data_IF_839505405248
#
_entry.id   IF_839505405248
#
_cell.length_a   1.000
_cell.length_b   1.000
_cell.length_c   1.000
_cell.angle_alpha   90.00
_cell.angle_beta   90.00
_cell.angle_gamma   90.00
#
_symmetry.space_group_name_H-M   'P 1'
#
loop_
_entity.id
_entity.type
_entity.pdbx_description
1 polymer ?
#
# COMPACT_ATOMS: atom_id res chain seq x y z
N UNK A 1 15.36 26.24 27.57
CA UNK A 1 14.26 26.15 27.11
C UNK A 1 13.84 26.13 25.47
N UNK A 2 12.79 25.59 25.12
CA UNK A 2 12.03 25.19 23.73
C UNK A 2 10.57 26.53 23.65
N UNK A 3 10.67 26.46 22.67
CA UNK A 3 9.42 27.76 22.76
C UNK A 3 8.76 26.73 21.55
N UNK A 4 7.90 26.70 21.39
CA UNK A 4 7.04 25.95 20.48
C UNK A 4 5.58 27.01 19.62
N UNK A 5 5.32 26.64 18.50
CA UNK A 5 4.21 27.78 17.58
C UNK A 5 3.41 26.41 17.72
N UNK A 6 1.56 26.82 17.89
CA UNK A 6 0.83 26.20 17.44
C UNK A 6 -0.21 26.22 16.43
N UNK A 7 -0.48 26.18 15.67
CA UNK A 7 -1.35 26.22 14.89
C UNK A 7 -3.05 25.31 15.34
N UNK A 8 -3.91 25.90 15.19
CA UNK A 8 -5.25 25.30 15.70
C UNK A 8 -6.22 26.08 14.70
N UNK A 9 -7.30 24.88 13.61
CA UNK A 9 -7.82 25.42 12.55
C UNK A 9 -9.21 24.91 13.31
N UNK A 10 -10.63 25.30 13.44
CA UNK A 10 -12.27 25.25 13.59
C UNK A 10 -12.75 25.06 12.39
N UNK A 11 -13.02 24.12 11.86
CA UNK A 11 -13.88 24.38 10.98
C UNK A 11 -15.65 23.57 11.15
N UNK A 12 -16.82 24.78 10.48
CA UNK A 12 -18.00 24.51 10.38
C UNK A 12 -18.14 23.08 9.92
N UNK A 13 -19.28 22.11 10.32
CA UNK A 13 -19.51 20.46 9.26
C UNK A 13 -19.99 21.37 8.39
N UNK A 14 -20.27 20.75 7.20
CA UNK A 14 -21.35 21.33 6.43
C UNK A 14 -22.70 20.73 6.73
N UNK A 15 -23.78 22.20 6.13
CA UNK A 15 -25.00 21.72 6.64
C UNK A 15 -26.00 21.29 5.52
N UNK A 16 -25.31 21.33 4.11
CA UNK A 16 -25.57 20.28 3.11
C UNK A 16 -24.73 19.15 3.44
N UNK A 17 -24.98 18.26 3.83
CA UNK A 17 -24.64 16.55 4.52
C UNK A 17 -24.63 15.89 2.93
N UNK A 18 -22.91 15.46 2.74
CA UNK A 18 -22.91 14.35 1.60
C UNK A 18 -23.85 13.29 1.90
N UNK A 19 -24.35 12.61 0.46
CA UNK A 19 -24.14 11.20 1.24
C UNK A 19 -24.03 10.26 1.68
N UNK A 20 -24.39 9.72 2.59
CA UNK A 20 -23.18 8.70 3.00
C UNK A 20 -23.22 7.11 1.94
N UNK A 21 -22.22 6.62 2.00
CA UNK A 21 -22.03 4.80 1.39
C UNK A 21 -21.63 4.18 2.60
N UNK A 22 -22.42 2.98 2.80
CA UNK A 22 -22.33 1.79 4.05
C UNK A 22 -21.15 1.30 3.74
N UNK A 23 -20.69 0.41 4.52
CA UNK A 23 -19.11 0.03 4.81
C UNK A 23 -19.70 -1.26 4.32
N UNK A 24 -18.76 -1.71 3.61
CA UNK A 24 -18.38 -3.47 3.25
C UNK A 24 -17.36 -3.72 3.41
N UNK A 25 -17.29 -5.12 3.86
CA UNK A 25 -15.95 -5.71 4.60
C UNK A 25 -14.99 -6.13 3.11
N UNK A 26 -16.17 -6.30 2.37
CA UNK A 26 -15.05 -6.80 0.63
C UNK A 26 -14.54 -5.90 0.06
N UNK A 27 -14.86 -4.79 0.30
CA UNK A 27 -14.05 -3.29 -0.44
C UNK A 27 -13.18 -2.72 0.77
N UNK A 28 -12.23 -2.41 0.94
CA UNK A 28 -11.11 -1.94 1.66
C UNK A 28 -11.06 -0.42 1.96
N UNK A 29 -12.12 -0.11 2.68
CA UNK A 29 -11.92 1.35 3.12
C UNK A 29 -12.08 1.40 4.56
N UNK A 30 -11.42 2.48 5.24
CA UNK A 30 -11.67 3.30 6.59
C UNK A 30 -13.63 3.73 6.60
N UNK A 31 -13.78 3.60 7.69
CA UNK A 31 -14.80 3.67 8.33
C UNK A 31 -15.24 4.16 9.38
N UNK A 32 -16.46 5.00 9.77
CA UNK A 32 -16.33 5.84 10.99
C UNK A 32 -17.83 4.69 11.26
N UNK A 33 -18.14 4.83 12.87
CA UNK A 33 -19.74 4.55 13.04
C UNK A 33 -20.34 5.32 13.91
N UNK A 34 -21.74 4.70 13.98
CA UNK A 34 -22.47 5.09 15.13
C UNK A 34 -23.62 4.59 15.67
N UNK A 35 -24.06 4.99 16.63
CA UNK A 35 -24.99 3.92 17.85
C UNK A 35 -26.41 4.91 17.03
N UNK A 36 -27.57 3.96 16.31
CA UNK A 36 -28.48 4.65 15.90
C UNK A 36 -29.90 3.81 16.85
N UNK A 37 -30.59 4.72 17.44
CA UNK A 37 -31.48 4.16 18.59
C UNK A 37 -32.45 4.41 17.78
N UNK A 38 -32.95 4.38 16.82
CA UNK A 38 -34.50 4.42 16.04
C UNK A 38 -34.29 4.15 14.88
N UNK A 39 -33.42 3.31 14.30
CA UNK A 39 -33.01 3.13 12.82
C UNK A 39 -33.69 1.19 13.69
N UNK A 40 -34.18 0.69 14.63
CA UNK A 40 -33.86 -0.43 14.90
C UNK A 40 -34.82 -0.44 15.44
N UNK A 41 -36.64 -0.84 15.57
CA UNK A 41 -37.72 -0.99 16.36
C UNK A 41 -38.17 -2.16 17.27
N UNK A 42 -36.68 -3.21 17.23
CA UNK A 42 -35.91 -4.42 18.13
C UNK A 42 -35.10 -4.42 18.79
N UNK A 43 -34.31 -3.07 18.41
CA UNK A 43 -32.83 -3.37 19.70
C UNK A 43 -32.48 -1.64 19.01
N UNK A 44 -30.89 -1.67 18.59
CA UNK A 44 -29.96 -0.72 18.17
C UNK A 44 -29.12 -1.14 16.42
N UNK A 45 -29.37 0.24 15.95
CA UNK A 45 -28.58 -0.47 14.50
C UNK A 45 -27.07 0.16 14.89
N UNK A 46 -26.19 -0.13 14.61
CA UNK A 46 -24.84 -0.30 14.66
C UNK A 46 -24.91 0.41 13.21
N UNK A 47 -24.77 1.78 12.58
CA UNK A 47 -24.48 2.02 11.63
C UNK A 47 -22.79 2.56 11.54
N UNK A 48 -22.21 1.76 10.55
CA UNK A 48 -21.13 1.87 9.95
C UNK A 48 -20.85 2.66 8.53
N UNK A 49 -20.04 3.90 8.10
CA UNK A 49 -20.04 4.21 6.67
C UNK A 49 -18.76 4.25 6.51
N UNK A 50 -18.91 4.30 4.97
CA UNK A 50 -17.01 4.68 4.55
C UNK A 50 -16.56 5.97 4.85
N UNK A 51 -15.27 6.42 5.04
CA UNK A 51 -14.35 7.71 4.48
C UNK A 51 -14.56 8.24 3.32
N UNK A 52 -14.88 9.14 2.87
CA UNK A 52 -14.30 9.29 1.13
C UNK A 52 -14.75 11.41 1.26
N UNK A 53 -13.91 11.16 0.07
CA UNK A 53 -14.41 13.10 -0.51
C UNK A 53 -15.38 12.87 -1.34
N UNK A 54 -16.38 14.33 -1.35
CA UNK A 54 -17.28 14.37 -1.78
C UNK A 54 -17.17 14.73 -3.16
N UNK A 55 -17.45 14.00 -3.99
CA UNK A 55 -17.46 13.68 -5.43
C UNK A 55 -18.96 14.16 -6.06
N UNK A 56 -18.90 14.86 -6.44
CA UNK A 56 -20.47 15.06 -7.36
C UNK A 56 -20.58 15.84 -8.77
N UNK A 57 -20.94 15.88 -10.09
CA UNK A 57 -20.41 16.21 -11.14
C UNK A 57 -20.88 17.63 -11.04
N UNK A 58 -20.43 18.96 -11.75
CA UNK A 58 -21.04 20.09 -11.81
C UNK A 58 -22.82 20.16 -12.09
N UNK A 59 -23.51 20.71 -12.10
CA UNK A 59 -24.76 20.37 -12.41
C UNK A 59 -25.23 20.81 -14.08
N UNK A 60 -24.41 21.46 -14.68
CA UNK A 60 -25.10 21.29 -15.60
C UNK A 60 -24.01 20.02 -16.38
N UNK A 61 -23.59 19.33 -15.62
CA UNK A 61 -22.86 18.44 -16.22
C UNK A 61 -23.22 16.65 -16.07
N UNK A 62 -24.20 16.52 -15.15
CA UNK A 62 -25.50 15.60 -14.57
C UNK A 62 -25.98 14.90 -15.65
N UNK A 63 -26.02 15.35 -16.60
CA UNK A 63 -26.68 14.49 -17.96
C UNK A 63 -25.58 13.52 -19.05
N UNK A 64 -24.68 14.37 -19.34
CA UNK A 64 -23.46 13.76 -19.81
C UNK A 64 -22.89 12.90 -18.37
N UNK A 65 -22.37 13.04 -17.14
CA UNK A 65 -22.50 11.92 -16.73
C UNK A 65 -23.12 10.53 -16.60
N UNK A 66 -24.43 10.64 -16.68
CA UNK A 66 -25.20 9.84 -16.63
C UNK A 66 -25.37 8.95 -18.10
N UNK A 67 -24.65 9.26 -18.62
CA UNK A 67 -24.27 9.09 -20.22
C UNK A 67 -22.92 8.57 -20.28
N UNK A 68 -22.43 8.52 -19.22
CA UNK A 68 -20.99 7.67 -19.42
C UNK A 68 -20.10 8.73 -19.86
N UNK A 69 -19.81 9.74 -19.77
CA UNK A 69 -19.07 10.82 -20.47
C UNK A 69 -18.19 11.03 -18.81
N UNK A 70 -17.12 11.34 -19.18
CA UNK A 70 -15.79 11.98 -18.17
C UNK A 70 -16.54 13.62 -18.01
N UNK A 71 -16.74 13.65 -16.91
CA UNK A 71 -16.81 15.20 -16.11
C UNK A 71 -16.00 14.90 -15.20
N UNK A 72 -15.68 16.43 -14.99
CA UNK A 72 -15.65 17.30 -13.83
C UNK A 72 -15.85 17.25 -12.33
N UNK A 73 -15.52 16.77 -11.43
CA UNK A 73 -16.28 17.03 -10.06
C UNK A 73 -16.44 18.88 -9.99
N UNK A 74 -17.68 18.86 -8.96
CA UNK A 74 -18.26 20.40 -8.60
C UNK A 74 -16.54 20.78 -7.59
N UNK A 75 -16.13 19.72 -6.65
CA UNK A 75 -14.97 20.14 -6.37
C UNK A 75 -14.21 19.04 -6.39
N UNK A 76 -13.09 19.26 -7.28
CA UNK A 76 -11.60 18.67 -6.94
C UNK A 76 -11.13 18.44 -5.72
N UNK A 77 -10.71 17.31 -5.64
CA UNK A 77 -9.98 17.17 -4.54
C UNK A 77 -7.95 17.89 -5.04
N UNK A 78 -7.73 19.01 -4.02
CA UNK A 78 -6.52 19.42 -4.43
C UNK A 78 -5.48 19.41 -3.33
N UNK A 79 -4.35 18.79 -3.20
CA UNK A 79 -3.28 18.82 -2.86
C UNK A 79 -2.00 19.81 -3.32
N UNK A 80 -2.01 20.50 -1.93
CA UNK A 80 -0.45 21.36 -2.44
C UNK A 80 0.83 20.60 -1.39
N UNK A 81 2.14 21.22 -2.03
CA UNK A 81 3.03 20.49 -1.67
C UNK A 81 3.57 21.71 -0.94
N UNK A 82 4.14 21.34 0.44
CA UNK A 82 4.80 22.12 1.13
C UNK A 82 6.24 22.89 0.49
N UNK A 83 6.28 24.18 0.58
CA UNK A 83 7.54 25.52 0.12
C UNK A 83 8.84 24.78 0.19
N UNK A 84 9.03 24.15 1.75
CA UNK A 84 10.04 23.48 2.39
C UNK A 84 10.61 21.97 1.57
N UNK A 85 9.67 21.89 1.05
CA UNK A 85 9.94 20.64 -0.33
C UNK A 85 11.30 20.53 -0.92
N UNK A 86 12.14 19.79 -0.65
CA UNK A 86 13.50 19.77 -1.72
C UNK A 86 13.04 20.13 -3.09
N UNK A 87 13.28 21.17 -3.63
CA UNK A 87 12.52 21.23 -5.20
C UNK A 87 12.85 20.08 -5.64
N UNK A 88 14.13 19.40 -6.26
CA UNK A 88 13.95 17.94 -6.72
C UNK A 88 12.83 17.02 -6.52
N UNK A 89 12.43 16.89 -5.60
CA UNK A 89 11.45 15.79 -5.06
C UNK A 89 10.08 16.34 -5.51
N UNK A 90 9.54 17.70 -5.36
CA UNK A 90 8.03 18.51 -5.54
C UNK A 90 7.45 17.39 -7.04
N UNK A 91 8.19 17.37 -8.56
CA UNK A 91 7.85 16.65 -9.57
C UNK A 91 7.70 15.18 -9.62
N UNK A 92 8.08 14.55 -8.16
CA UNK A 92 7.89 13.35 -8.31
C UNK A 92 6.65 13.18 -6.68
N UNK A 93 6.49 13.91 -6.28
CA UNK A 93 5.33 13.94 -4.82
C UNK A 93 3.75 14.34 -5.78
N UNK A 94 4.20 15.41 -6.69
CA UNK A 94 2.80 15.86 -7.84
C UNK A 94 2.55 14.85 -8.14
N UNK A 95 3.62 14.44 -9.38
CA UNK A 95 3.13 12.81 -9.92
C UNK A 95 2.37 11.89 -8.97
N UNK A 96 2.78 11.33 -7.93
CA UNK A 96 2.26 10.49 -6.78
C UNK A 96 0.24 10.69 -6.50
N UNK A 97 0.60 12.15 -6.42
CA UNK A 97 -0.73 12.04 -6.31
C UNK A 97 -1.68 11.95 -7.41
N UNK A 98 -1.26 12.76 -8.71
CA UNK A 98 -2.21 12.45 -9.97
C UNK A 98 -2.08 11.37 -10.53
N UNK A 99 -1.32 10.17 -9.91
CA UNK A 99 -1.74 8.34 -10.69
C UNK A 99 -3.05 8.15 -10.29
N UNK A 100 -3.56 9.05 -9.36
CA UNK A 100 -4.81 8.41 -8.77
C UNK A 100 -5.87 9.11 -9.49
N UNK A 101 -5.74 9.97 -10.66
CA UNK A 101 -6.45 9.90 -11.69
C UNK A 101 -6.88 9.20 -12.59
N UNK A 102 -5.89 7.76 -13.00
CA UNK A 102 -7.33 6.95 -14.07
C UNK A 102 -7.85 6.13 -13.00
N UNK A 103 -7.57 5.69 -11.71
CA UNK A 103 -8.79 5.30 -11.17
C UNK A 103 -10.13 6.27 -10.78
N UNK A 104 -10.22 7.34 -10.77
CA UNK A 104 -11.34 8.31 -10.59
C UNK A 104 -11.54 8.62 -11.78
N UNK A 105 -11.30 8.20 -13.26
CA UNK A 105 -11.95 7.51 -14.30
C UNK A 105 -12.91 7.22 -14.80
N UNK A 106 -12.72 5.80 -13.76
CA UNK A 106 -12.99 4.28 -13.47
C UNK A 106 -14.88 5.05 -12.91
N UNK A 107 -14.61 6.23 -12.19
CA UNK A 107 -16.10 6.57 -10.83
C UNK A 107 -16.19 7.82 -12.00
N UNK A 108 -16.03 7.76 -13.23
CA UNK A 108 -16.47 8.72 -14.45
C UNK A 108 -16.03 10.00 -14.42
N UNK A 109 -15.40 10.86 -13.52
CA UNK A 109 -14.71 12.28 -13.13
C UNK A 109 -13.05 11.85 -14.05
N UNK A 110 -12.89 13.44 -14.70
CA UNK A 110 -11.73 13.57 -14.96
C UNK A 110 -11.12 14.85 -14.55
N UNK A 111 -9.92 14.77 -14.13
CA UNK A 111 -9.64 16.31 -13.45
C UNK A 111 -10.08 15.99 -12.05
N UNK A 112 -10.19 14.64 -11.24
CA UNK A 112 -10.92 15.01 -10.01
C UNK A 112 -9.74 14.82 -9.09
N UNK A 113 -8.42 14.69 -8.91
CA UNK A 113 -7.49 14.65 -8.17
C UNK A 113 -6.64 15.39 -8.61
N UNK A 114 -5.91 16.21 -7.91
CA UNK A 114 -4.58 17.47 -8.49
C UNK A 114 -3.79 17.22 -7.17
N UNK A 115 -2.60 17.63 -7.92
CA UNK A 115 -1.00 18.30 -6.88
C UNK A 115 -0.84 19.25 -7.66
N UNK A 116 -0.75 20.24 -6.71
CA UNK A 116 0.07 21.54 -6.99
C UNK A 116 0.93 21.89 -5.87
N UNK A 117 2.13 22.94 -6.49
CA UNK A 117 2.89 23.53 -5.64
C UNK A 117 1.47 24.39 -4.73
N UNK A 118 2.43 24.76 -3.45
CA UNK A 118 1.96 25.91 -2.47
C UNK A 118 2.02 27.53 -3.33
N UNK A 119 0.40 28.19 -3.58
CA UNK A 119 0.34 29.66 -3.92
C UNK A 119 2.23 30.41 -2.81
N UNK A 120 1.96 31.45 -3.75
CA UNK A 120 3.21 32.35 -3.60
C UNK A 120 1.93 33.13 -3.00
N UNK A 121 1.22 33.07 -2.06
CA UNK A 121 0.14 34.32 -1.47
C UNK A 121 0.63 34.30 0.06
N UNK A 122 1.05 35.52 0.85
CA UNK A 122 1.09 35.94 1.71
C UNK A 122 -0.02 35.07 2.84
N UNK A 123 -1.29 35.55 2.73
CA UNK A 123 -2.38 35.08 3.05
C UNK A 123 -2.77 33.40 3.58
N UNK A 124 -1.96 32.55 2.33
CA UNK A 124 -1.65 31.29 2.21
C UNK A 124 -1.10 30.57 3.40
N UNK A 125 -1.69 29.68 3.85
CA UNK A 125 -0.78 28.73 5.06
C UNK A 125 -0.77 27.14 4.36
N UNK A 126 -0.16 26.63 5.08
CA UNK A 126 -0.67 24.85 4.71
C UNK A 126 -1.21 24.76 6.36
N UNK A 127 -1.03 25.32 6.93
CA UNK A 127 -1.71 25.00 8.47
C UNK A 127 -3.25 25.06 7.89
N UNK A 128 -3.74 25.79 7.23
CA UNK A 128 -5.11 26.11 6.88
C UNK A 128 -6.23 24.77 6.72
N UNK A 129 -6.94 24.29 7.94
CA UNK A 129 -7.58 23.15 7.22
C UNK A 129 -8.66 23.50 6.22
N UNK A 130 -8.62 24.19 5.53
CA UNK A 130 -9.37 24.67 4.08
C UNK A 130 -8.50 23.86 2.78
N UNK A 131 -6.73 23.52 2.97
CA UNK A 131 -6.23 23.28 2.23
C UNK A 131 -5.62 21.57 2.69
N UNK A 132 -5.35 20.86 1.72
CA UNK A 132 -4.89 19.60 2.09
C UNK A 132 -3.70 19.78 1.24
N UNK A 133 -3.04 18.90 2.33
CA UNK A 133 -0.92 19.70 1.69
C UNK A 133 -0.29 17.94 2.24
N UNK A 134 0.50 17.72 1.30
CA UNK A 134 1.75 17.23 1.59
C UNK A 134 3.27 17.79 2.51
N UNK A 135 2.97 17.53 3.75
CA UNK A 135 3.66 18.69 4.63
C UNK A 135 5.16 18.04 5.01
N UNK A 136 6.41 18.49 4.82
CA UNK A 136 7.65 18.21 4.88
C UNK A 136 8.38 18.25 6.52
N UNK A 137 8.43 17.03 6.91
CA UNK A 137 8.78 17.26 8.32
C UNK A 137 10.82 16.97 7.74
N UNK A 138 11.69 18.17 8.39
CA UNK A 138 12.49 17.85 8.60
C UNK A 138 13.77 16.96 9.75
N UNK A 139 12.64 15.49 9.75
CA UNK A 139 13.06 14.76 10.71
C UNK A 139 13.81 13.56 10.54
N UNK A 140 14.46 13.10 11.89
CA UNK A 140 15.21 11.85 11.18
C UNK A 140 14.78 10.54 11.86
N UNK A 141 13.11 11.03 12.13
CA UNK A 141 12.43 9.53 11.81
C UNK A 141 11.87 9.17 10.39
N UNK A 142 12.09 8.09 10.10
CA UNK A 142 12.29 7.61 9.05
C UNK A 142 10.78 6.97 8.33
N UNK A 143 10.03 7.79 7.88
CA UNK A 143 8.28 7.73 7.87
C UNK A 143 7.40 8.18 6.70
N UNK A 144 6.05 7.87 6.65
CA UNK A 144 5.36 8.97 5.76
C UNK A 144 3.83 8.43 6.60
N UNK A 145 3.03 9.31 6.52
CA UNK A 145 1.78 9.17 7.08
C UNK A 145 0.43 9.74 6.35
N UNK A 146 -0.33 9.23 5.80
CA UNK A 146 -2.03 10.01 5.00
C UNK A 146 -3.13 10.14 5.92
N UNK A 147 -3.16 10.89 7.14
CA UNK A 147 -4.16 10.77 7.60
C UNK A 147 -5.36 11.60 7.19
N UNK A 148 -6.73 11.50 7.41
CA UNK A 148 -7.66 12.52 7.36
C UNK A 148 -8.30 12.90 8.03
N UNK A 149 -9.14 14.18 8.22
CA UNK A 149 -10.45 14.35 9.04
C UNK A 149 -11.47 14.26 8.25
N UNK A 150 -12.37 13.83 9.06
CA UNK A 150 -13.64 13.38 8.13
C UNK A 150 -15.10 14.29 9.27
N UNK A 151 -16.06 14.47 8.35
CA UNK A 151 -17.46 14.40 9.14
C UNK A 151 -18.06 12.97 9.43
N UNK A 152 -17.91 12.95 11.07
CA UNK A 152 -18.45 11.23 11.52
C UNK A 152 -19.50 11.31 11.16
N UNK A 153 -20.42 12.33 10.81
CA UNK A 153 -22.32 12.17 10.82
C UNK A 153 -22.38 11.67 9.41
N UNK A 154 -21.45 11.96 8.31
CA UNK A 154 -21.46 11.59 6.34
C UNK A 154 -20.33 10.78 5.95
N UNK A 155 -19.35 10.48 6.69
CA UNK A 155 -18.14 10.23 6.35
C UNK A 155 -17.20 11.15 5.35
N UNK A 156 -17.69 12.28 5.21
CA UNK A 156 -17.26 13.35 3.78
C UNK A 156 -15.81 13.70 4.68
N UNK A 157 -14.54 13.77 4.07
CA UNK A 157 -13.37 14.01 4.31
C UNK A 157 -13.25 15.11 3.87
N UNK A 158 -12.71 16.36 5.17
CA UNK A 158 -12.99 17.50 4.61
C UNK A 158 -11.28 18.41 4.41
N UNK A 159 -10.53 17.11 4.96
CA UNK A 159 -8.88 17.81 4.67
C UNK A 159 -8.50 16.54 5.13
N UNK A 160 -6.68 16.77 4.78
CA UNK A 160 -5.99 15.66 4.98
C UNK A 160 -4.32 16.63 4.97
N UNK A 161 -2.87 16.32 6.41
CA UNK A 161 -1.81 16.47 5.82
C UNK A 161 -1.28 15.27 5.83
N UNK A 162 -0.88 14.78 4.56
CA UNK A 162 0.42 13.72 4.44
C UNK A 162 1.49 14.39 5.28
N UNK A 163 2.05 13.75 6.46
CA UNK A 163 3.43 13.92 6.89
C UNK A 163 4.42 13.16 6.24
N UNK A 164 5.03 13.99 5.39
CA UNK A 164 6.60 13.42 4.88
C UNK A 164 7.53 13.71 5.47
N UNK A 165 8.22 12.41 6.13
CA UNK A 165 9.14 12.85 7.20
C UNK A 165 10.59 12.79 5.84
N UNK A 166 11.79 13.64 6.56
CA UNK A 166 12.90 13.54 5.26
C UNK A 166 13.62 11.92 5.27
N UNK A 167 13.85 11.72 6.43
CA UNK A 167 14.22 10.16 6.38
C UNK A 167 13.88 9.20 6.05
N UNK A 168 12.53 9.23 5.69
CA UNK A 168 12.06 7.80 3.87
C UNK A 168 13.15 7.67 3.36
N UNK A 169 13.88 8.28 2.90
CA UNK A 169 14.26 7.82 2.08
C UNK A 169 15.34 6.92 2.32
N UNK A 170 16.37 6.84 3.79
CA UNK A 170 16.44 6.07 4.47
C UNK A 170 15.96 4.49 4.13
N UNK A 171 15.09 4.02 4.71
CA UNK A 171 13.88 2.87 4.36
C UNK A 171 13.72 2.70 2.58
N UNK A 172 13.62 3.97 1.86
CA UNK A 172 13.16 3.31 0.29
C UNK A 172 14.70 3.04 0.04
N UNK A 173 16.04 3.29 0.55
CA UNK A 173 17.69 3.08 -0.31
C UNK A 173 16.95 1.45 0.32
N UNK A 174 17.02 1.18 1.80
CA UNK A 174 17.37 -0.50 2.33
C UNK A 174 16.28 -0.99 1.43
N UNK A 175 15.05 -0.54 1.59
CA UNK A 175 14.32 -1.47 0.73
C UNK A 175 14.33 -1.84 -0.95
N UNK A 176 14.63 -1.35 -1.30
CA UNK A 176 15.07 -1.52 -2.94
C UNK A 176 16.45 -2.04 -3.23
N UNK A 177 17.69 -2.00 -2.58
CA UNK A 177 18.52 -2.35 -2.10
C UNK A 177 18.28 -3.59 -2.30
N UNK A 178 17.90 -4.15 -0.91
CA UNK A 178 17.65 -5.85 -0.60
C UNK A 178 16.51 -6.23 -1.69
N UNK A 179 15.48 -5.56 -2.03
CA UNK A 179 14.61 -6.29 -2.51
C UNK A 179 14.89 -6.50 -4.53
N UNK A 180 15.80 -5.31 -5.09
CA UNK A 180 16.22 -5.33 -6.33
C UNK A 180 17.32 -5.31 -6.83
N UNK A 181 18.47 -5.36 -5.86
CA UNK A 181 19.65 -5.20 -6.58
C UNK A 181 20.16 -6.19 -7.11
N UNK A 182 19.73 -7.79 -6.88
CA UNK A 182 19.65 -9.26 -7.77
C UNK A 182 19.80 -9.26 -9.56
N UNK A 183 18.30 -7.65 -9.83
CA UNK A 183 17.97 -7.62 -11.11
C UNK A 183 17.86 -6.39 -11.37
N UNK A 184 18.53 -5.34 -10.72
CA UNK A 184 18.28 -4.30 -11.04
C UNK A 184 19.68 -3.65 -10.86
N UNK A 185 20.73 -2.76 -11.75
CA UNK A 185 21.85 -2.02 -11.44
C UNK A 185 22.26 -1.34 -10.63
N UNK A 186 20.94 -0.48 -10.85
CA UNK A 186 20.48 1.20 -9.82
C UNK A 186 20.90 1.15 -8.67
N UNK A 187 19.87 -0.12 -7.69
CA UNK A 187 19.97 -0.56 -6.53
C UNK A 187 21.38 -0.95 -5.83
N UNK A 188 22.28 -1.29 -7.18
CA UNK A 188 23.55 -1.72 -6.38
C UNK A 188 24.76 -0.94 -5.74
N UNK A 189 24.17 0.19 -5.02
CA UNK A 189 24.71 1.71 -4.49
C UNK A 189 24.31 2.00 -3.26
N UNK A 190 24.81 2.28 -2.25
CA UNK A 190 24.48 3.25 -1.23
C UNK A 190 23.89 4.51 -1.32
N UNK A 191 24.14 5.14 -2.35
CA UNK A 191 23.60 6.57 -2.77
C UNK A 191 23.00 6.20 -4.25
N UNK A 192 21.66 6.43 -4.29
CA UNK A 192 20.87 6.26 -5.32
C UNK A 192 20.63 7.70 -5.80
N UNK A 193 20.86 7.35 -7.72
CA UNK A 193 20.55 8.48 -7.83
C UNK A 193 19.29 9.53 -8.10
N UNK A 194 19.15 10.84 -8.12
CA UNK A 194 18.20 11.63 -8.20
C UNK A 194 16.70 10.82 -9.28
N UNK A 195 16.98 10.22 -9.96
CA UNK A 195 15.77 9.64 -10.45
C UNK A 195 15.48 8.50 -9.92
N UNK A 196 16.20 7.52 -9.67
CA UNK A 196 15.69 6.55 -8.91
C UNK A 196 15.24 6.97 -7.57
N UNK A 197 15.59 7.73 -6.81
CA UNK A 197 14.76 8.09 -5.23
C UNK A 197 13.76 8.78 -6.05
N UNK A 198 13.24 9.30 -6.72
CA UNK A 198 12.75 10.23 -6.79
C UNK A 198 11.39 9.48 -7.42
N UNK A 199 11.66 8.17 -8.02
CA UNK A 199 10.29 7.27 -8.45
C UNK A 199 10.03 6.47 -7.17
N UNK A 200 11.22 6.10 -6.36
CA UNK A 200 10.50 5.79 -5.02
C UNK A 200 9.86 6.16 -4.02
N UNK A 201 10.34 8.06 -4.23
CA UNK A 201 9.55 8.91 -3.21
C UNK A 201 8.22 8.91 -3.72
N UNK A 202 7.68 8.58 -5.65
CA UNK A 202 6.37 8.70 -6.30
C UNK A 202 5.71 7.36 -5.67
N UNK A 203 6.35 6.37 -5.16
CA UNK A 203 5.81 5.08 -5.10
C UNK A 203 5.09 5.35 -3.70
N UNK A 204 5.55 5.54 -2.48
CA UNK A 204 5.20 6.24 -1.38
C UNK A 204 4.11 7.09 -1.48
N UNK A 205 4.21 8.48 -2.00
CA UNK A 205 3.86 9.71 -2.30
C UNK A 205 2.19 9.11 -2.87
N UNK A 206 2.09 7.72 -4.00
CA UNK A 206 0.74 7.33 -4.20
C UNK A 206 0.35 6.65 -2.96
N UNK A 207 0.79 5.75 -2.36
CA UNK A 207 0.35 5.01 -1.55
C UNK A 207 -0.39 6.16 -0.14
N UNK A 208 0.28 6.60 0.20
CA UNK A 208 -0.08 7.67 1.31
C UNK A 208 -1.42 8.41 0.72
N UNK A 209 -1.70 8.76 -0.70
CA UNK A 209 -2.45 9.68 -1.26
C UNK A 209 -4.02 8.40 -1.12
N UNK A 210 -3.37 6.87 -1.17
CA UNK A 210 -4.48 6.29 -1.40
C UNK A 210 -5.13 6.41 -0.12
N UNK A 211 -4.38 6.12 1.30
CA UNK A 211 -4.87 6.43 2.89
C UNK A 211 -6.09 7.63 2.51
N UNK A 212 -5.96 8.90 2.36
CA UNK A 212 -6.58 10.07 2.23
C UNK A 212 -7.54 9.88 1.52
N UNK A 213 -7.61 9.25 0.36
CA UNK A 213 -8.89 8.67 -0.23
C UNK A 213 -9.70 8.04 0.18
N UNK A 214 -9.28 7.35 1.48
CA UNK A 214 -10.33 6.52 2.38
C UNK A 214 -9.85 5.09 2.46
N UNK A 215 -8.86 4.55 1.20
CA UNK A 215 -8.43 3.55 1.15
C UNK A 215 -7.87 3.03 2.64
N UNK A 216 -7.89 1.39 3.14
CA UNK A 216 -6.91 0.63 3.52
C UNK A 216 -5.92 -0.08 3.11
N UNK A 217 -5.37 -0.41 3.55
CA UNK A 217 -4.47 -1.31 3.02
C UNK A 217 -5.01 -2.72 2.39
N UNK A 218 -5.05 -3.09 1.27
CA UNK A 218 -5.17 -4.25 1.30
C UNK A 218 -4.09 -5.70 0.91
N UNK A 219 -3.60 -6.51 2.57
CA UNK A 219 -2.60 -7.23 2.67
C UNK A 219 -2.82 -8.81 1.78
N UNK A 220 -4.02 -8.44 1.19
CA UNK A 220 -4.24 -9.91 0.33
C UNK A 220 -4.37 -9.19 -0.93
N UNK A 221 -3.92 -8.62 -1.78
CA UNK A 221 -4.34 -8.45 -2.81
C UNK A 221 -3.17 -8.99 -3.48
N UNK A 222 -1.83 -9.09 -3.30
CA UNK A 222 -0.56 -10.00 -3.45
C UNK A 222 -1.06 -11.20 -4.16
N UNK A 223 -1.49 -12.24 -2.76
CA UNK A 223 -2.04 -13.52 -2.98
C UNK A 223 -3.07 -13.72 -4.02
N UNK A 224 -3.71 -12.75 -5.05
CA UNK A 224 -4.43 -13.05 -6.16
C UNK A 224 -3.67 -13.61 -7.03
N UNK A 225 -2.36 -13.15 -7.33
CA UNK A 225 -1.71 -13.33 -8.80
C UNK A 225 -0.54 -14.83 -8.04
N UNK A 226 -0.78 -14.99 -9.13
CA UNK A 226 0.13 -16.63 -9.31
C UNK A 226 1.86 -16.07 -9.51
N UNK A 227 2.67 -16.70 -8.50
CA UNK A 227 3.63 -16.59 -8.19
C UNK A 227 4.84 -16.77 -9.66
N UNK A 228 4.46 -17.01 -10.41
CA UNK A 228 5.13 -17.48 -11.39
C UNK A 228 5.14 -16.67 -12.38
N UNK A 229 4.08 -15.87 -12.92
CA UNK A 229 3.64 -14.65 -13.88
C UNK A 229 3.95 -13.11 -12.84
N UNK A 230 4.54 -12.93 -11.49
CA UNK A 230 5.82 -12.42 -11.68
C UNK A 230 7.18 -12.23 -11.88
N UNK A 231 7.72 -13.62 -12.45
CA UNK A 231 8.51 -13.70 -13.55
C UNK A 231 8.24 -13.36 -15.17
N UNK A 232 7.33 -13.52 -15.40
CA UNK A 232 6.93 -12.74 -16.77
C UNK A 232 6.37 -11.57 -17.20
N UNK A 233 7.74 -11.11 -17.96
CA UNK A 233 7.99 -9.85 -18.24
C UNK A 233 7.16 -9.01 -18.92
N UNK A 234 6.24 -9.61 -19.92
CA UNK A 234 5.45 -9.35 -20.50
C UNK A 234 4.14 -9.10 -20.12
N UNK A 235 3.95 -10.03 -19.06
CA UNK A 235 2.75 -9.75 -18.17
C UNK A 235 3.13 -8.99 -17.03
N UNK A 236 4.12 -9.25 -15.90
CA UNK A 236 3.90 -8.23 -14.94
C UNK A 236 4.34 -6.42 -15.41
N UNK A 237 4.48 -6.56 -16.48
CA UNK A 237 4.84 -5.08 -17.00
C UNK A 237 3.93 -4.57 -17.73
N UNK A 238 2.65 -5.01 -18.13
CA UNK A 238 1.69 -4.82 -18.54
C UNK A 238 0.49 -4.51 -17.35
N UNK A 239 0.63 -5.86 -15.93
CA UNK A 239 -0.63 -5.86 -14.81
C UNK A 239 0.03 -5.46 -13.37
N UNK A 240 1.04 -5.24 -13.38
CA UNK A 240 1.95 -4.62 -12.02
C UNK A 240 1.86 -6.37 -11.14
N UNK A 241 2.84 -5.98 -10.23
CA UNK A 241 3.42 -7.13 -9.48
C UNK A 241 2.32 -7.71 -8.90
N UNK A 242 1.26 -6.56 -8.08
CA UNK A 242 0.08 -6.84 -7.29
C UNK A 242 -1.02 -5.50 -7.58
N UNK A 243 -2.22 -6.23 -7.57
CA UNK A 243 -3.47 -5.24 -8.22
C UNK A 243 -3.93 -4.26 -7.26
N UNK A 244 -3.31 -4.11 -6.35
CA UNK A 244 -3.11 -3.09 -5.37
C UNK A 244 -1.70 -2.31 -4.66
N UNK A 245 -1.56 -1.06 -4.89
CA UNK A 245 -0.86 -0.34 -4.69
C UNK A 245 -0.59 -0.10 -2.72
N UNK A 246 -2.03 -0.48 -2.58
CA UNK A 246 -2.05 -0.23 -1.18
C UNK A 246 -1.95 -1.83 -0.43
N UNK A 247 -1.11 -2.54 -1.30
CA UNK A 247 -1.08 -4.12 -0.39
C UNK A 247 0.01 -4.00 0.32
N UNK A 248 1.02 -3.17 0.37
CA UNK A 248 2.29 -3.02 0.97
C UNK A 248 3.14 -4.50 0.69
N UNK A 249 3.13 -4.55 -0.65
CA UNK A 249 3.65 -5.31 -1.24
C UNK A 249 5.35 -4.19 -2.18
N UNK A 250 6.05 -3.94 -1.85
CA UNK A 250 7.33 -2.55 -1.70
C UNK A 250 7.43 -3.25 -2.99
N UNK A 251 8.42 -4.26 -3.30
CA UNK A 251 9.05 -4.62 -5.16
C UNK A 251 9.17 -6.10 -5.20
N UNK A 252 8.97 -6.51 -6.50
CA UNK A 252 9.20 -7.69 -7.30
C UNK A 252 10.12 -8.15 -6.88
N UNK A 253 10.51 -8.65 -5.85
CA UNK A 253 11.73 -9.62 -5.01
C UNK A 253 11.41 -11.04 -5.62
N UNK A 254 10.25 -11.44 -6.27
CA UNK A 254 10.48 -12.92 -7.16
C UNK A 254 11.02 -12.99 -8.36
N UNK A 255 11.67 -11.62 -9.35
CA UNK A 255 11.89 -11.48 -9.95
C UNK A 255 13.65 -11.68 -10.18
N UNK A 256 13.66 -12.51 -11.32
CA UNK A 256 15.32 -13.49 -11.52
C UNK A 256 16.20 -12.49 -12.38
N UNK A 257 17.19 -12.40 -11.96
CA UNK A 257 18.08 -12.00 -13.74
C UNK A 257 17.91 -12.22 -14.92
N UNK A 258 17.36 -14.00 -15.09
CA UNK A 258 16.83 -14.03 -16.22
C UNK A 258 15.87 -13.58 -16.89
N UNK A 259 14.90 -13.30 -16.06
CA UNK A 259 13.79 -12.41 -16.75
C UNK A 259 13.46 -10.98 -16.93
N UNK A 260 14.62 -10.53 -17.05
CA UNK A 260 14.89 -9.00 -17.33
C UNK A 260 13.87 -8.00 -17.35
N UNK A 261 13.14 -8.10 -16.08
CA UNK A 261 12.01 -7.38 -15.62
C UNK A 261 12.80 -6.35 -15.50
N UNK A 262 11.82 -4.87 -16.32
CA UNK A 262 12.19 -3.71 -15.98
C UNK A 262 11.65 -2.97 -14.94
N UNK A 263 12.07 -1.95 -14.72
CA UNK A 263 11.38 -1.07 -13.27
C UNK A 263 9.92 -1.00 -13.53
N UNK A 264 9.42 -0.96 -14.76
CA UNK A 264 7.94 -1.11 -14.59
C UNK A 264 7.14 -2.33 -14.23
N UNK A 265 8.14 -3.65 -14.07
CA UNK A 265 7.47 -4.77 -13.42
C UNK A 265 8.38 -4.76 -11.73
N UNK A 266 8.96 -3.86 -11.76
CA UNK A 266 10.13 -3.47 -10.18
C UNK A 266 8.85 -3.13 -9.21
N UNK A 267 8.25 -1.56 -9.88
CA UNK A 267 7.82 -0.78 -8.83
C UNK A 267 6.46 -0.84 -8.36
N UNK A 268 5.71 -0.62 -7.29
CA UNK A 268 4.55 -0.88 -7.37
C UNK A 268 3.62 0.57 -7.96
N UNK A 269 2.13 0.02 -8.02
CA UNK A 269 1.51 1.24 -8.83
C UNK A 269 -0.13 0.81 -8.90
N UNK A 270 -0.99 1.60 -9.04
CA UNK A 270 -1.93 1.82 -8.84
C UNK A 270 -2.59 0.80 -9.99
N UNK A 271 -3.09 -0.06 -8.99
CA UNK A 271 -3.36 -1.38 -10.33
C UNK A 271 -5.14 -1.49 -10.21
N UNK A 272 -5.42 -2.60 -10.56
CA UNK A 272 -6.66 -3.03 -10.98
C UNK A 272 -8.11 -3.01 -9.35
N UNK A 273 -7.27 -3.52 -8.58
CA UNK A 273 -7.84 -3.14 -7.18
C UNK A 273 -8.22 -1.88 -6.77
N UNK A 274 -7.28 -1.19 -7.00
CA UNK A 274 -7.33 0.19 -6.87
C UNK A 274 -8.59 1.08 -7.31
N UNK A 275 -8.35 0.86 -8.89
CA UNK A 275 -9.55 1.24 -9.65
C UNK A 275 -10.81 1.15 -9.05
N UNK A 276 -10.80 -0.49 -8.72
CA UNK A 276 -12.11 -0.87 -8.60
C UNK A 276 -12.51 -0.46 -7.19
N UNK A 277 -11.52 -0.24 -6.36
CA UNK A 277 -12.08 0.61 -4.97
C UNK A 277 -12.45 1.66 -5.53
N UNK A 278 -11.86 2.76 -5.71
CA UNK A 278 -12.37 4.25 -6.26
C UNK A 278 -13.72 4.29 -7.14
N UNK A 279 -13.30 3.09 -7.98
CA UNK A 279 -15.07 3.38 -8.73
C UNK A 279 -16.24 2.61 -8.12
N UNK A 280 -16.13 2.14 -6.99
CA UNK A 280 -17.02 1.39 -5.73
C UNK A 280 -17.24 2.62 -5.07
N UNK A 281 -16.09 3.07 -4.41
CA UNK A 281 -16.39 4.48 -3.55
C UNK A 281 -16.97 5.82 -4.13
N UNK A 282 -16.83 6.21 -5.59
CA UNK A 282 -16.24 7.46 -5.83
C UNK A 282 -17.49 7.18 -7.07
N UNK A 283 -17.89 6.50 -7.37
CA UNK A 283 -19.39 6.73 -8.63
C UNK A 283 -20.09 7.18 -7.78
N UNK A 284 -20.53 8.12 -8.50
CA UNK A 284 -21.77 9.11 -8.38
C UNK A 284 -23.19 8.51 -8.50
N UNK A 285 -24.21 8.27 -7.67
CA UNK A 285 -25.09 7.18 -8.21
C UNK A 285 -26.55 7.98 -7.56
N UNK A 286 -27.01 8.66 -8.11
CA UNK A 286 -28.21 9.63 -7.14
C UNK A 286 -29.59 9.16 -7.57
N UNK A 287 -29.76 8.00 -8.56
CA UNK A 287 -30.98 6.95 -8.83
C UNK A 287 -31.43 6.78 -7.59
N UNK A 288 -30.43 6.12 -6.43
CA UNK A 288 -30.98 5.63 -5.57
C UNK A 288 -31.48 6.40 -4.04
N UNK A 289 -32.68 6.19 -3.74
CA UNK A 289 -33.31 7.58 -3.19
C UNK A 289 -33.07 7.02 -1.33
N UNK A 290 -32.87 5.83 -1.15
CA UNK A 290 -33.10 4.71 -0.08
C UNK A 290 -31.52 4.42 0.16
N UNK A 291 -31.02 4.02 1.19
CA UNK A 291 -30.22 3.55 1.97
C UNK A 291 -29.89 1.78 1.60
N UNK A 292 -31.29 1.49 1.29
CA UNK A 292 -30.97 -0.14 1.11
C UNK A 292 -31.08 -0.31 -0.33
N UNK A 293 -31.57 0.31 -1.57
CA UNK A 293 -31.52 0.60 -2.68
C UNK A 293 -30.18 0.47 -3.38
N UNK A 294 -29.23 1.32 -2.39
CA UNK A 294 -28.11 1.40 -2.80
C UNK A 294 -27.17 0.19 -2.26
N UNK A 295 -27.19 -0.12 -1.26
CA UNK A 295 -26.91 -1.28 -0.21
C UNK A 295 -27.22 -2.55 -1.42
N UNK A 296 -28.69 -3.16 -1.93
CA UNK A 296 -28.95 -3.57 -2.48
C UNK A 296 -27.85 -3.96 -3.91
N UNK A 297 -27.75 -2.86 -4.40
CA UNK A 297 -26.99 -2.64 -5.86
C UNK A 297 -25.36 -2.60 -5.78
N UNK A 298 -24.91 -2.09 -4.51
CA UNK A 298 -23.77 -2.81 -3.93
C UNK A 298 -23.55 -3.73 -3.79
N UNK A 299 -24.09 -4.80 -3.62
CA UNK A 299 -23.75 -6.12 -2.59
C UNK A 299 -23.90 -6.71 -4.16
N UNK A 300 -24.92 -6.61 -5.04
CA UNK A 300 -25.00 -7.05 -6.45
C UNK A 300 -23.41 -6.61 -7.32
N UNK A 301 -23.47 -5.65 -7.33
CA UNK A 301 -21.93 -5.45 -8.13
C UNK A 301 -20.87 -5.78 -7.14
N UNK A 302 -20.11 -5.94 -6.51
CA UNK A 302 -19.69 -6.45 -5.91
C UNK A 302 -19.24 -7.98 -5.94
N UNK A 303 -19.99 -8.62 -5.59
CA UNK A 303 -20.64 -10.08 -5.82
C UNK A 303 -19.94 -10.34 -7.62
N UNK A 304 -21.49 -9.53 -8.37
CA UNK A 304 -20.45 -9.88 -9.95
C UNK A 304 -18.83 -9.35 -9.91
N UNK A 305 -18.86 -8.70 -9.73
CA UNK A 305 -17.08 -8.04 -9.88
C UNK A 305 -15.89 -8.88 -9.79
N UNK A 306 -16.20 -9.38 -8.30
CA UNK A 306 -15.20 -10.36 -7.73
C UNK A 306 -15.66 -11.87 -8.09
N UNK A 307 -16.76 -12.02 -8.90
CA UNK A 307 -16.67 -13.62 -9.73
C UNK A 307 -15.76 -13.33 -11.31
N UNK A 308 -16.17 -12.46 -11.28
CA UNK A 308 -15.75 -12.12 -12.09
C UNK A 308 -13.97 -12.17 -12.86
N UNK A 309 -13.14 -11.38 -11.85
CA UNK A 309 -12.04 -11.18 -11.78
C UNK A 309 -11.51 -11.14 -10.21
N UNK A 310 -10.84 -12.66 -10.14
CA UNK A 310 -10.18 -12.32 -8.79
C UNK A 310 -8.99 -11.46 -8.32
N UNK A 311 -8.24 -10.74 -9.17
CA UNK A 311 -7.65 -9.68 -8.73
C UNK A 311 -8.02 -8.30 -7.94
N UNK A 312 -9.86 -8.43 -8.14
CA UNK A 312 -10.56 -7.33 -7.45
C UNK A 312 -10.70 -7.90 -5.32
N UNK A 313 -10.22 -8.81 -5.31
CA UNK A 313 -9.95 -8.75 -3.97
C UNK A 313 -9.65 -8.36 -2.85
N UNK A 314 -10.47 -8.15 -1.55
CA UNK A 314 -9.74 -7.47 -0.80
C UNK A 314 -9.06 -8.33 0.41
N UNK A 315 -8.23 -7.98 0.78
CA UNK A 315 -7.86 -9.14 2.16
C UNK A 315 -7.45 -7.58 3.12
N UNK A 316 -7.99 -7.78 4.54
CA UNK A 316 -7.80 -7.39 5.49
C UNK A 316 -6.88 -7.34 5.89
N UNK A 317 -6.05 -5.79 6.66
CA UNK A 317 -5.11 -5.85 7.65
C UNK A 317 -5.22 -6.23 8.70
N UNK A 318 -6.58 -6.80 9.55
CA UNK A 318 -7.24 -6.74 11.06
C UNK A 318 -6.86 -8.76 11.09
N UNK A 319 -6.68 -9.34 10.03
CA UNK A 319 -6.95 -10.62 10.32
C UNK A 319 -5.34 -11.49 10.12
N UNK A 320 -4.68 -11.19 11.31
CA UNK A 320 -3.55 -12.25 11.08
C UNK A 320 -3.11 -13.64 11.15
N UNK A 321 -4.63 -14.23 10.86
CA UNK A 321 -4.39 -15.41 11.46
C UNK A 321 -4.68 -16.11 9.60
N UNK A 322 -4.94 -15.29 8.79
CA UNK A 322 -5.00 -15.57 7.12
C UNK A 322 -3.86 -15.55 6.37
N UNK A 323 -3.33 -16.76 6.11
CA UNK A 323 -2.03 -16.34 5.61
C UNK A 323 -1.89 -15.72 3.81
N UNK A 324 -3.27 -15.48 3.43
CA UNK A 324 -3.12 -14.31 2.30
C UNK A 324 -3.48 -13.03 2.26
N UNK A 325 -3.36 -12.76 3.68
CA UNK A 325 -3.53 -11.47 4.05
C UNK A 325 -2.32 -11.15 5.00
N UNK A 326 -0.80 -10.92 4.07
CA UNK A 326 0.34 -10.31 4.73
C UNK A 326 0.94 -9.29 4.60
N UNK A 327 1.32 -8.25 4.97
CA UNK A 327 2.18 -6.83 4.53
C UNK A 327 3.73 -7.54 3.61
N UNK A 328 3.90 -7.19 2.67
CA UNK A 328 5.29 -7.20 2.47
C UNK A 328 5.69 -8.61 1.45
N UNK A 329 4.66 -9.35 1.26
CA UNK A 329 4.34 -10.59 0.66
C UNK A 329 4.43 -10.81 -1.04
N UNK A 330 4.28 -11.83 -1.44
CA UNK A 330 3.84 -11.70 -3.16
C UNK A 330 3.47 -12.68 -3.22
N UNK A 331 2.42 -12.96 -4.17
CA UNK A 331 2.29 -13.96 -5.39
C UNK A 331 1.04 -14.82 -4.32
N UNK A 332 0.44 -15.77 -4.93
CA UNK A 332 -0.08 -17.19 -4.40
C UNK A 332 0.04 -17.89 -3.67
N UNK A 333 1.65 -18.09 -3.28
CA UNK A 333 2.44 -19.10 -2.70
C UNK A 333 3.69 -18.34 -2.26
N UNK A 334 3.62 -18.43 -0.69
CA UNK A 334 4.33 -17.74 -0.07
C UNK A 334 5.94 -18.73 0.15
N UNK A 335 5.45 -19.87 -0.20
CA UNK A 335 6.89 -20.98 0.13
C UNK A 335 7.71 -20.68 -1.57
N UNK A 336 6.86 -20.53 -2.86
CA UNK A 336 7.48 -20.60 -3.69
C UNK A 336 8.16 -19.44 -3.91
N UNK A 337 7.39 -18.06 -3.46
CA UNK A 337 8.12 -16.48 -3.64
C UNK A 337 9.04 -16.34 -2.65
N UNK A 338 9.52 -16.88 -1.26
CA UNK A 338 10.30 -16.86 -0.66
C UNK A 338 11.19 -17.91 -1.26
N UNK A 339 11.16 -18.70 -1.39
CA UNK A 339 12.22 -19.24 -2.43
C UNK A 339 12.90 -18.58 -3.12
N UNK A 340 12.04 -17.86 -4.02
CA UNK A 340 12.82 -16.72 -5.02
C UNK A 340 13.57 -15.68 -4.35
N UNK A 341 12.92 -15.26 -3.82
CA UNK A 341 13.27 -14.10 -2.50
C UNK A 341 14.72 -14.37 -2.21
N UNK A 342 15.35 -15.55 -1.51
CA UNK A 342 16.22 -15.99 -0.91
C UNK A 342 17.32 -16.58 -1.75
N UNK A 343 17.06 -16.68 -3.26
CA UNK A 343 17.82 -17.10 -4.00
C UNK A 343 18.35 -15.54 -4.81
N UNK A 344 17.82 -14.55 -4.19
CA UNK A 344 18.08 -13.24 -4.51
C UNK A 344 18.89 -12.55 -3.40
N UNK A 345 18.51 -12.90 -2.21
CA UNK A 345 19.61 -12.92 -0.77
C UNK A 345 20.75 -13.52 -1.22
N UNK A 346 20.68 -14.92 -1.49
CA UNK A 346 22.26 -15.38 -2.01
C UNK A 346 23.06 -15.14 -2.68
N UNK A 347 22.55 -14.08 -3.88
CA UNK A 347 23.45 -13.36 -4.93
C UNK A 347 23.73 -12.44 -4.34
N UNK A 348 22.78 -11.64 -3.53
CA UNK A 348 23.60 -9.55 -3.18
C UNK A 348 24.13 -10.43 -1.58
N UNK A 349 24.12 -11.50 -1.10
CA UNK A 349 25.38 -11.22 0.22
C UNK A 349 26.42 -11.21 -0.31
N UNK A 350 26.72 -12.32 -1.37
CA UNK A 350 28.24 -12.35 -1.85
C UNK A 350 29.13 -10.99 -2.65
N UNK A 351 28.38 -10.28 -2.90
CA UNK A 351 27.86 -8.71 -3.46
C UNK A 351 28.06 -7.57 -2.71
N UNK A 352 27.65 -7.87 -1.09
CA UNK A 352 26.97 -6.86 -0.36
C UNK A 352 28.51 -6.33 -0.07
N UNK A 353 29.22 -6.57 0.10
CA UNK A 353 30.97 -6.46 0.75
C UNK A 353 31.36 -4.88 -0.74
N UNK A 354 30.90 -5.36 -1.95
CA UNK A 354 31.17 -4.05 -3.33
C UNK A 354 30.50 -3.07 -3.19
N UNK A 355 29.13 -3.84 -3.03
CA UNK A 355 27.93 -2.43 -3.54
C UNK A 355 27.41 -2.00 -2.25
N UNK A 356 27.97 -1.83 -0.89
CA UNK A 356 27.78 -1.39 0.35
C UNK A 356 29.08 -0.22 0.85
N UNK A 357 29.94 -0.15 -0.24
CA UNK A 357 30.89 0.71 -0.15
C UNK A 357 31.07 2.11 -0.37
N UNK A 358 31.48 2.96 0.76
CA UNK A 358 31.83 4.66 0.32
C UNK A 358 33.19 4.39 0.73
N UNK A 359 33.09 5.51 -0.29
CA UNK A 359 34.56 5.91 -0.51
C UNK A 359 35.19 6.47 1.21
N UNK A 360 35.92 6.54 1.95
CA UNK A 360 36.34 7.32 3.27
C UNK A 360 35.51 7.18 4.58
N UNK A 361 34.66 6.18 4.38
CA UNK A 361 33.57 5.81 5.76
C UNK A 361 34.36 4.45 5.87
N UNK A 362 33.55 3.98 7.30
CA UNK A 362 33.29 2.09 7.74
C UNK A 362 32.74 1.98 7.37
N UNK A 363 32.25 0.22 7.74
CA UNK A 363 31.65 -0.50 7.94
C UNK A 363 29.97 -0.63 7.95
N UNK A 364 29.32 0.89 8.72
CA UNK A 364 28.11 1.17 8.99
C UNK A 364 26.94 0.96 7.78
N UNK A 365 27.23 1.21 6.38
CA UNK A 365 26.36 0.65 5.16
C UNK A 365 26.44 -0.71 4.92
N UNK A 366 27.48 -1.50 5.30
CA UNK A 366 27.53 -2.59 4.70
C UNK A 366 26.75 -3.68 6.31
N UNK A 367 26.69 -3.36 7.58
CA UNK A 367 26.33 -3.45 8.64
C UNK A 367 24.99 -3.45 9.16
N UNK A 368 24.57 -2.40 8.63
CA UNK A 368 22.86 -1.89 8.03
C UNK A 368 22.48 -2.92 7.14
N UNK A 369 22.67 -3.30 5.89
CA UNK A 369 22.30 -3.80 4.73
C UNK A 369 22.30 -5.22 5.03
N UNK A 370 23.46 -5.38 5.64
CA UNK A 370 23.36 -6.95 6.30
C UNK A 370 21.89 -7.84 7.21
N UNK A 371 22.10 -6.13 8.08
CA UNK A 371 20.67 -6.69 9.02
C UNK A 371 19.48 -6.21 8.29
N UNK A 372 19.20 -5.86 7.41
CA UNK A 372 18.26 -5.30 6.24
C UNK A 372 17.84 -6.80 5.68
N UNK A 373 18.89 -7.14 5.15
CA UNK A 373 18.68 -8.51 4.11
C UNK A 373 18.40 -9.67 5.37
N UNK A 374 19.47 -10.01 6.86
CA UNK A 374 18.78 -10.85 7.68
C UNK A 374 17.19 -10.25 7.86
N UNK A 375 16.68 -9.51 8.13
CA UNK A 375 15.49 -8.97 8.08
C UNK A 375 14.25 -9.36 6.89
N UNK A 376 14.91 -9.38 5.81
CA UNK A 376 14.08 -9.99 4.94
C UNK A 376 14.00 -11.50 4.84
N UNK A 377 15.22 -11.54 4.87
CA UNK A 377 14.88 -13.73 4.90
C UNK A 377 14.52 -14.21 6.34
N UNK A 378 13.98 -13.61 7.49
CA UNK A 378 12.99 -13.55 8.27
C UNK A 378 11.78 -13.31 8.23
N UNK A 379 11.29 -12.08 7.13
CA UNK A 379 10.22 -11.85 6.67
C UNK A 379 9.63 -13.06 5.83
N UNK A 380 10.41 -13.71 4.60
CA UNK A 380 10.21 -14.66 3.80
C UNK A 380 9.62 -16.14 4.65
N UNK A 381 10.42 -16.13 6.10
CA UNK A 381 10.09 -16.86 6.97
C UNK A 381 9.01 -17.31 7.38
N UNK A 382 8.51 -16.03 8.48
CA UNK A 382 7.31 -15.66 8.99
C UNK A 382 6.24 -15.73 7.81
N UNK A 383 6.32 -15.54 6.85
CA UNK A 383 5.31 -15.50 5.45
C UNK A 383 5.00 -17.10 5.13
N UNK A 384 5.66 -17.90 5.35
CA UNK A 384 5.40 -19.40 5.13
C UNK A 384 4.81 -19.99 6.63
N UNK A 385 5.25 -19.24 7.80
CA UNK A 385 4.96 -19.70 9.15
C UNK A 385 3.31 -19.53 8.95
N UNK A 386 2.94 -18.55 8.51
CA UNK A 386 1.55 -18.36 8.57
C UNK A 386 0.56 -19.59 8.02
N UNK A 387 1.08 -20.01 7.31
CA UNK A 387 0.16 -20.96 6.24
C UNK A 387 0.01 -22.07 7.22
N UNK A 388 1.09 -22.80 8.36
CA UNK A 388 0.89 -23.79 9.13
C UNK A 388 -0.14 -23.21 10.16
N UNK A 389 -1.40 -23.92 10.03
CA UNK A 389 -2.60 -23.84 11.18
C UNK A 389 -3.65 -22.45 10.86
N UNK A 390 -2.61 -21.81 9.40
CA UNK A 390 -3.45 -20.98 9.12
C UNK A 390 -4.76 -20.78 8.82
N UNK A 391 -6.09 -19.80 8.80
CA UNK A 391 -7.61 -19.66 8.67
C UNK A 391 -7.94 -18.83 7.56
N UNK A 392 -8.27 -19.42 6.45
CA UNK A 392 -8.95 -18.67 5.28
C UNK A 392 -10.09 -17.65 5.85
N UNK A 393 -10.29 -16.39 5.65
CA UNK A 393 -11.08 -15.41 6.03
C UNK A 393 -11.79 -14.75 4.84
N UNK A 394 -12.98 -15.50 4.23
CA UNK A 394 -13.26 -14.85 2.73
C UNK A 394 -15.14 -14.46 3.47
N UNK A 395 -14.85 -13.23 3.57
CA UNK A 395 -16.01 -12.33 4.08
C UNK A 395 -17.20 -12.66 2.82
N UNK A 396 -18.47 -12.87 3.06
CA UNK A 396 -19.64 -13.36 2.36
C UNK A 396 -20.62 -12.78 2.41
N UNK A 397 -21.62 -12.28 2.00
CA UNK A 397 -23.41 -12.48 1.83
C UNK A 397 -24.51 -13.42 1.85
N UNK A 398 -24.90 -13.39 2.38
CA UNK A 398 -26.18 -14.86 1.75
C UNK A 398 -26.72 -14.85 0.90
N UNK A 399 -25.93 -14.65 -0.77
CA UNK A 399 -26.15 -14.58 -1.54
C UNK A 399 -25.21 -15.44 -2.34
N UNK A 400 -24.17 -15.23 -1.72
CA UNK A 400 -22.91 -15.71 -1.60
C UNK A 400 -22.40 -17.06 -1.36
N UNK A 401 -22.64 -18.14 -2.32
CA UNK A 401 -22.02 -19.50 -2.11
C UNK A 401 -20.62 -19.65 -0.83
N UNK A 402 -20.69 -20.99 -0.76
CA UNK A 402 -19.21 -21.48 -0.19
C UNK A 402 -19.36 -20.74 1.60
N UNK A 403 -17.91 -21.24 2.18
CA UNK A 403 -17.99 -20.87 3.63
C UNK A 403 -17.26 -19.69 3.83
N UNK A 404 -17.28 -18.75 4.98
CA UNK A 404 -16.61 -17.79 5.55
C UNK A 404 -15.25 -17.99 6.27
N UNK A 405 -15.42 -19.06 6.77
CA UNK A 405 -13.93 -19.54 6.89
C UNK A 405 -13.90 -21.12 6.28
N UNK A 406 -12.28 -20.96 6.23
CA UNK A 406 -11.52 -22.51 6.24
C UNK A 406 -10.06 -22.54 6.74
N UNK A 407 -9.59 -23.48 6.66
CA UNK A 407 -8.28 -23.94 6.83
C UNK A 407 -7.34 -23.86 5.66
N UNK A 408 -6.00 -23.28 5.66
CA UNK A 408 -5.08 -24.04 5.11
C UNK A 408 -5.20 -25.24 4.26
N UNK A 409 -5.17 -25.60 3.71
CA UNK A 409 -4.99 -26.95 2.73
C UNK A 409 -3.34 -27.50 3.33
N UNK A 410 -3.82 -29.00 3.79
CA UNK A 410 -2.76 -30.05 3.80
C UNK A 410 -1.71 -29.71 3.40
N UNK A 411 -1.87 -29.78 1.72
CA UNK A 411 -0.74 -29.78 0.93
C UNK A 411 -0.02 -28.63 1.09
N UNK A 412 -0.63 -27.43 1.58
CA UNK A 412 0.30 -26.17 1.36
C UNK A 412 1.12 -26.13 3.02
N UNK A 413 0.33 -26.73 3.86
CA UNK A 413 1.26 -26.72 5.43
C UNK A 413 2.05 -27.93 5.15
N UNK A 414 2.22 -28.73 4.21
CA UNK A 414 3.67 -29.74 4.19
C UNK A 414 4.44 -28.90 3.23
N UNK A 415 3.74 -28.18 2.51
CA UNK A 415 5.01 -27.74 1.96
C UNK A 415 5.67 -26.34 2.21
N UNK A 416 5.17 -26.07 3.51
CA UNK A 416 5.44 -25.04 4.31
C UNK A 416 6.79 -25.54 5.71
N UNK A 417 6.30 -26.84 6.13
CA UNK A 417 7.08 -27.61 6.56
C UNK A 417 8.60 -27.66 5.64
N UNK A 418 8.20 -28.08 4.33
CA UNK A 418 9.62 -28.94 3.80
C UNK A 418 10.08 -27.56 3.57
N UNK A 419 9.96 -26.41 3.08
CA UNK A 419 10.30 -25.19 3.37
C UNK A 419 11.31 -25.21 4.48
N UNK A 420 10.71 -25.18 5.64
CA UNK A 420 11.24 -24.94 6.84
C UNK A 420 12.59 -25.57 7.05
N UNK A 421 12.27 -26.79 6.65
CA UNK A 421 13.47 -28.19 7.06
C UNK A 421 14.38 -27.77 5.98
N UNK A 422 14.59 -27.42 4.67
CA UNK A 422 15.29 -26.90 3.35
C UNK A 422 16.09 -25.96 3.90
N UNK A 423 15.22 -24.75 4.14
CA UNK A 423 15.67 -23.35 4.42
C UNK A 423 16.12 -22.81 5.86
N UNK A 424 15.57 -23.11 6.86
CA UNK A 424 15.49 -23.00 8.49
C UNK A 424 16.43 -24.05 9.07
N UNK A 425 15.88 -25.02 9.50
CA UNK A 425 16.49 -26.13 9.89
C UNK A 425 17.65 -26.75 9.87
N UNK A 426 17.87 -27.31 8.32
CA UNK A 426 18.97 -27.21 7.57
C UNK A 426 19.52 -25.84 7.68
N UNK A 427 20.99 -25.55 8.75
CA UNK A 427 21.50 -24.63 9.25
C UNK A 427 21.98 -23.82 8.07
N UNK A 428 21.47 -22.76 7.61
CA UNK A 428 21.64 -21.61 6.66
C UNK A 428 23.05 -21.25 6.46
N UNK A 429 24.08 -21.86 6.23
CA UNK A 429 25.39 -21.49 6.53
C UNK A 429 25.89 -20.39 5.32
N UNK A 430 24.78 -20.12 4.30
CA UNK A 430 25.13 -19.34 3.29
C UNK A 430 25.05 -17.76 3.93
N UNK A 431 24.04 -17.83 4.75
CA UNK A 431 24.16 -16.44 5.66
C UNK A 431 25.80 -16.13 6.70
N UNK A 432 26.25 -16.87 6.94
CA UNK A 432 27.57 -16.51 7.48
C UNK A 432 29.25 -16.33 6.62
N UNK A 433 28.58 -15.45 6.30
CA UNK A 433 30.32 -14.60 5.47
C UNK A 433 30.81 -14.00 6.39
N UNK A 434 32.32 -14.56 6.54
CA UNK A 434 33.56 -14.32 7.27
C UNK A 434 33.86 -12.78 6.99
N UNK A 435 34.09 -12.48 5.64
CA UNK A 435 34.21 -11.20 5.44
C UNK A 435 33.50 -9.80 5.69
N UNK A 436 32.56 -10.09 5.93
CA UNK A 436 31.53 -9.50 6.30
C UNK A 436 31.36 -9.43 7.64
N UNK A 437 31.44 -10.63 8.77
CA UNK A 437 31.45 -10.65 9.65
C UNK A 437 32.43 -10.17 10.50
N UNK A 438 33.28 -10.23 9.99
CA UNK A 438 35.03 -9.66 10.40
C UNK A 438 35.10 -8.15 10.10
N UNK A 439 34.71 -7.49 9.50
CA UNK A 439 34.30 -5.86 8.68
C UNK A 439 33.24 -5.64 9.86
N UNK A 440 32.27 -6.34 10.59
CA UNK A 440 31.37 -5.85 10.65
C UNK A 440 31.05 -6.07 12.36
N UNK A 441 32.27 -6.47 13.23
CA UNK A 441 32.32 -7.71 14.25
C UNK A 441 30.95 -8.51 15.12
N UNK A 442 30.28 -8.88 13.78
CA UNK A 442 29.52 -10.07 14.37
C UNK A 442 29.68 -11.62 14.65
N UNK A 443 29.16 -12.14 15.49
CA UNK A 443 29.08 -13.75 15.52
C UNK A 443 28.64 -14.41 15.00
N UNK A 444 29.22 -15.54 14.34
CA UNK A 444 28.49 -16.24 13.25
C UNK A 444 27.12 -17.15 14.07
N UNK A 445 27.40 -17.36 15.12
CA UNK A 445 26.36 -17.93 16.43
C UNK A 445 25.15 -17.86 16.18
N UNK A 446 25.40 -16.20 16.65
CA UNK A 446 24.51 -15.53 17.10
C UNK A 446 23.49 -14.91 15.63
N UNK A 447 24.27 -14.83 14.32
CA UNK A 447 23.30 -15.19 13.26
C UNK A 447 22.40 -15.93 13.09
N UNK A 448 22.91 -17.05 13.40
CA UNK A 448 22.28 -18.94 12.93
C UNK A 448 21.39 -18.61 14.16
N UNK A 449 21.66 -18.40 15.15
CA UNK A 449 20.79 -18.42 16.31
C UNK A 449 19.57 -17.47 16.59
N UNK A 450 19.74 -16.07 15.81
CA UNK A 450 18.37 -15.10 15.49
C UNK A 450 17.74 -15.46 14.43
N UNK A 451 18.17 -15.96 13.06
CA UNK A 451 16.93 -16.80 12.71
C UNK A 451 16.69 -18.00 12.65
N UNK A 452 17.06 -18.57 13.42
CA UNK A 452 16.36 -20.06 13.99
C UNK A 452 15.60 -19.97 15.04
N UNK A 453 15.68 -18.96 15.87
CA UNK A 453 14.87 -19.03 17.17
C UNK A 453 13.75 -18.25 16.72
N UNK A 454 13.93 -17.17 15.93
CA UNK A 454 12.80 -16.54 14.70
C UNK A 454 11.25 -17.16 14.11
N UNK A 455 12.04 -18.17 13.96
CA UNK A 455 11.12 -19.34 12.70
C UNK A 455 10.70 -20.48 13.68
#
# INVERSE_FOLDING_TARGET
PATYELNSSMVLLPSNQMKPRNFDPRVGYFATGYVDFDANPQGVKRQTIITRWRLEPKAEDVEKYKRGELVEPAKPIVFYIDPATPKKWVPYLIAGVNDWQAAFEKAGFKNAIIAKEAPKDPNWSIDDARHSAIVYKPSDIPNASGPHVHDPRTGEILETHINWYHNIMLLLRNWYFIQASAIDPAARKTKFDDKLMGELIRFVSSHEVGHTLGLRHNFGSSATVPVEKLRDKKWVEANGHTPSIMDYARFNYVAQPEDNITAKGIFPRIGDYDKWAIEWGYRWTPQFKTVEEEDAYSNKTIIKRLSADNRLIFGTESDPNDPRNQSEDLGDNAMKASEYGIKNLKRIITKMPEWAKNENEGYDDLSTLYGEMLGQFNRYVGHVAKNVGGVYTTPKTVEQKGTVYSRTPYAIQKEAMDFFNKNVFTTPTWLVDQEILNNIGQNPTDIINRVQISA
#
